data_IF_908616326805
#
_entry.id   IF_908616326805
#
_cell.length_a   1.000
_cell.length_b   1.000
_cell.length_c   1.000
_cell.angle_alpha   90.00
_cell.angle_beta   90.00
_cell.angle_gamma   90.00
#
_symmetry.space_group_name_H-M   'P 1'
#
loop_
_entity.id
_entity.type
_entity.pdbx_description
1 polymer ?
#
# COMPACT_ATOMS: atom_id res chain seq x y z
N UNK A 1 25.07 -30.33 -6.00
CA UNK A 1 24.40 -30.77 -4.52
C UNK A 1 23.03 -30.67 -4.06
N UNK A 2 22.07 -31.59 -3.79
CA UNK A 2 21.12 -31.21 -3.13
C UNK A 2 20.98 -29.36 -2.52
N UNK A 3 20.28 -28.91 -2.46
CA UNK A 3 19.78 -27.42 -2.11
C UNK A 3 19.61 -28.18 -0.18
N UNK A 4 20.58 -27.02 0.66
CA UNK A 4 20.35 -27.30 2.07
C UNK A 4 19.32 -27.91 2.45
N UNK A 5 18.56 -28.74 3.37
CA UNK A 5 17.77 -28.82 4.09
C UNK A 5 17.54 -27.33 4.70
N UNK A 6 16.64 -26.93 4.71
CA UNK A 6 16.38 -25.85 5.85
C UNK A 6 15.38 -25.94 6.86
N UNK A 7 16.05 -26.40 7.85
CA UNK A 7 15.49 -26.77 9.56
C UNK A 7 14.41 -25.82 9.63
N UNK A 8 13.51 -26.28 9.32
CA UNK A 8 11.82 -25.95 9.22
C UNK A 8 11.75 -25.83 10.81
N UNK A 9 11.85 -24.25 11.37
CA UNK A 9 11.48 -23.91 12.52
C UNK A 9 9.79 -24.18 12.53
N UNK A 10 9.31 -24.42 13.15
CA UNK A 10 7.78 -25.06 13.27
C UNK A 10 7.23 -23.97 14.63
N UNK A 11 6.51 -23.23 14.32
CA UNK A 11 6.43 -21.99 15.39
C UNK A 11 5.12 -23.03 16.54
N UNK A 12 4.88 -22.33 17.73
CA UNK A 12 4.84 -22.84 18.60
C UNK A 12 3.25 -22.46 18.56
N UNK A 13 2.44 -23.00 19.62
CA UNK A 13 0.69 -22.73 19.56
C UNK A 13 0.69 -21.24 20.26
N UNK A 14 1.41 -20.36 21.11
CA UNK A 14 1.42 -18.81 20.99
C UNK A 14 1.54 -17.92 20.33
N UNK A 15 2.76 -17.95 19.56
CA UNK A 15 3.07 -17.31 18.13
C UNK A 15 1.83 -17.56 17.14
N UNK A 16 1.26 -18.87 16.63
CA UNK A 16 0.17 -18.85 16.07
C UNK A 16 -1.02 -18.26 16.54
N UNK A 17 -1.44 -18.34 18.02
CA UNK A 17 -2.30 -17.28 18.11
C UNK A 17 -2.32 -15.74 18.06
N UNK A 18 -0.74 -15.50 18.41
CA UNK A 18 -0.55 -13.98 18.27
C UNK A 18 -1.21 -13.79 16.76
N UNK A 19 -0.27 -14.54 16.08
CA UNK A 19 -0.49 -14.31 14.53
C UNK A 19 -1.88 -14.59 13.67
N UNK A 20 -2.61 -15.55 14.26
CA UNK A 20 -4.36 -15.64 13.88
C UNK A 20 -5.11 -14.51 14.34
N UNK A 21 -4.59 -13.81 15.73
CA UNK A 21 -5.30 -12.32 15.81
C UNK A 21 -5.01 -11.34 14.92
N UNK A 22 -3.63 -11.26 15.02
CA UNK A 22 -3.24 -10.20 13.81
C UNK A 22 -3.88 -10.45 12.31
N UNK A 23 -4.19 -11.50 11.96
CA UNK A 23 -4.91 -11.84 10.91
C UNK A 23 -6.51 -11.15 10.93
N UNK A 24 -7.33 -11.70 12.07
CA UNK A 24 -7.98 -11.85 12.54
C UNK A 24 -9.05 -10.55 12.30
N UNK A 25 -7.92 -9.24 13.00
CA UNK A 25 -8.29 -8.33 13.27
C UNK A 25 -8.64 -6.67 12.16
N UNK A 26 -7.77 -7.54 11.10
CA UNK A 26 -7.47 -6.89 10.07
C UNK A 26 -8.58 -7.13 8.91
N UNK A 27 -9.33 -8.25 9.12
CA UNK A 27 -10.34 -8.74 8.51
C UNK A 27 -11.18 -7.88 7.83
N UNK A 28 -11.80 -7.39 6.50
CA UNK A 28 -12.07 -6.56 6.45
C UNK A 28 -12.93 -5.34 7.25
N UNK A 29 -11.69 -4.71 7.49
CA UNK A 29 -11.14 -3.65 8.22
C UNK A 29 -12.26 -2.10 8.02
N UNK A 30 -12.73 -2.05 6.48
CA UNK A 30 -14.33 -1.35 6.44
C UNK A 30 -15.37 -1.27 7.64
N UNK A 31 -15.38 -2.81 7.37
CA UNK A 31 -16.80 -3.27 7.59
C UNK A 31 -16.85 -3.16 9.95
N UNK A 32 -17.31 -3.57 10.10
CA UNK A 32 -18.04 -3.21 11.40
C UNK A 32 -16.90 -5.06 11.84
N UNK A 33 -16.42 -4.40 13.00
CA UNK A 33 -15.73 -6.11 13.98
C UNK A 33 -16.52 -7.08 13.98
N UNK A 34 -16.37 -8.10 13.28
CA UNK A 34 -17.27 -9.10 13.51
C UNK A 34 -17.43 -10.08 15.03
N UNK A 35 -16.00 -9.54 15.13
CA UNK A 35 -15.60 -10.94 16.58
C UNK A 35 -15.57 -10.54 17.79
N UNK A 36 -17.16 -10.98 18.41
CA UNK A 36 -17.66 -10.62 19.52
C UNK A 36 -16.59 -10.31 21.24
N UNK A 37 -15.79 -11.53 21.10
CA UNK A 37 -14.59 -11.25 21.83
C UNK A 37 -13.84 -10.26 21.83
N UNK A 38 -13.19 -9.64 20.95
CA UNK A 38 -12.45 -8.47 20.22
C UNK A 38 -13.45 -7.25 20.55
N UNK A 39 -14.48 -7.19 20.24
CA UNK A 39 -15.61 -6.43 20.42
C UNK A 39 -15.74 -5.95 21.88
N UNK A 40 -15.60 -7.16 23.10
CA UNK A 40 -15.92 -7.38 23.98
C UNK A 40 -14.55 -6.71 24.78
N UNK A 41 -13.45 -7.17 24.28
CA UNK A 41 -12.20 -6.55 24.63
C UNK A 41 -12.47 -4.94 24.57
N UNK A 42 -12.24 -4.77 23.40
CA UNK A 42 -12.01 -3.43 23.10
C UNK A 42 -12.67 -2.13 23.80
N UNK A 43 -14.04 -2.53 23.96
CA UNK A 43 -15.02 -1.83 25.25
C UNK A 43 -14.61 -1.51 26.24
N UNK A 44 -13.95 -2.77 26.69
CA UNK A 44 -13.10 -2.52 27.94
C UNK A 44 -11.91 -1.98 28.09
N UNK A 45 -11.60 -1.11 27.13
CA UNK A 45 -10.40 -0.37 27.60
C UNK A 45 -10.70 0.39 28.12
N UNK A 46 -9.55 1.12 29.06
CA UNK A 46 -9.85 2.19 29.92
C UNK A 46 -8.01 2.56 29.93
N UNK A 47 -7.41 4.03 29.79
CA UNK A 47 -6.72 4.66 29.70
C UNK A 47 -5.86 4.55 31.26
N UNK A 48 -4.78 3.36 31.49
CA UNK A 48 -4.04 3.47 32.52
C UNK A 48 -2.27 3.59 32.04
N UNK A 49 -1.81 4.48 32.57
CA UNK A 49 -0.41 5.06 32.40
C UNK A 49 0.59 4.04 32.61
N UNK A 50 0.03 2.80 33.36
CA UNK A 50 0.89 1.71 34.46
C UNK A 50 1.33 0.78 33.29
N UNK A 51 -0.16 0.55 31.99
CA UNK A 51 -0.03 -0.25 31.06
C UNK A 51 1.35 -0.09 29.83
N UNK A 52 1.92 0.98 30.39
CA UNK A 52 2.87 1.95 29.03
C UNK A 52 4.24 1.33 29.80
N UNK A 53 5.31 0.93 28.79
CA UNK A 53 6.76 1.30 29.34
C UNK A 53 7.53 2.48 28.21
N UNK A 54 7.46 3.88 28.74
CA UNK A 54 7.93 5.12 28.08
C UNK A 54 9.25 5.12 28.50
N UNK A 55 9.86 5.34 27.00
CA UNK A 55 11.56 6.12 26.74
C UNK A 55 11.73 7.49 27.78
N UNK A 56 12.59 7.41 28.25
CA UNK A 56 13.10 8.89 28.73
C UNK A 56 12.18 9.79 28.19
N UNK A 57 12.72 10.11 26.75
CA UNK A 57 11.95 11.05 25.90
C UNK A 57 10.78 10.12 25.08
N UNK A 58 9.44 10.67 25.67
CA UNK A 58 8.67 10.47 24.59
C UNK A 58 7.52 11.27 24.01
N UNK A 59 7.01 11.20 23.40
CA UNK A 59 6.21 12.31 22.82
C UNK A 59 5.17 12.66 23.60
N UNK A 60 4.84 13.77 23.25
CA UNK A 60 2.65 13.63 23.99
C UNK A 60 1.96 12.99 22.59
N UNK A 61 2.22 12.41 21.78
CA UNK A 61 1.05 12.31 21.04
C UNK A 61 -0.03 11.03 21.35
N UNK A 62 0.96 10.50 22.33
CA UNK A 62 -0.11 9.67 22.91
C UNK A 62 -1.41 10.12 23.47
N UNK A 63 -1.34 10.91 24.25
CA UNK A 63 -1.58 11.31 25.15
C UNK A 63 -2.62 12.70 24.37
N UNK A 64 -2.43 13.46 23.46
CA UNK A 64 -2.99 14.58 22.92
C UNK A 64 -4.30 12.99 21.99
N UNK A 65 -3.89 11.82 21.31
CA UNK A 65 -4.61 11.17 20.65
C UNK A 65 -6.23 10.61 21.49
N UNK A 66 -5.23 10.03 22.61
CA UNK A 66 -6.61 10.23 23.48
C UNK A 66 -7.30 10.97 24.53
N UNK A 67 -7.16 12.76 24.36
CA UNK A 67 -7.93 13.55 24.44
C UNK A 67 -8.71 14.03 23.88
N UNK A 68 -8.17 13.78 21.88
CA UNK A 68 -9.30 14.12 21.10
C UNK A 68 -10.26 12.67 21.13
N UNK A 69 -9.85 11.66 21.42
CA UNK A 69 -10.76 10.33 21.35
C UNK A 69 -11.45 10.88 22.24
N UNK A 70 -11.84 11.65 23.94
CA UNK A 70 -12.34 10.98 24.50
C UNK A 70 -13.63 12.54 24.28
N UNK A 71 -13.17 13.56 23.53
CA UNK A 71 -13.92 14.96 23.22
C UNK A 71 -14.36 14.38 21.88
N UNK A 72 -14.39 13.34 21.24
CA UNK A 72 -14.60 12.87 19.93
C UNK A 72 -14.36 13.71 18.77
N UNK A 73 -12.90 14.20 18.38
CA UNK A 73 -12.30 15.29 17.58
C UNK A 73 -11.21 14.48 17.22
N UNK A 74 -11.33 12.76 16.86
CA UNK A 74 -10.37 12.43 16.23
C UNK A 74 -11.27 12.08 14.64
N UNK A 75 -10.07 11.92 13.78
CA UNK A 75 -10.77 11.12 12.81
C UNK A 75 -11.69 10.61 12.36
N UNK A 76 -13.09 10.48 11.93
CA UNK A 76 -13.68 9.68 11.82
C UNK A 76 -13.50 8.53 10.99
N UNK A 77 -14.34 7.41 11.48
CA UNK A 77 -14.11 5.99 10.57
C UNK A 77 -14.79 6.32 9.51
N UNK A 78 -14.29 5.91 8.00
CA UNK A 78 -14.83 5.92 6.66
C UNK A 78 -13.88 7.26 5.91
N UNK A 79 -13.84 8.08 7.32
CA UNK A 79 -12.94 9.67 6.28
C UNK A 79 -11.79 8.85 5.23
N UNK A 80 -11.55 10.14 4.56
CA UNK A 80 -10.13 9.79 4.10
C UNK A 80 -8.75 9.83 4.77
N UNK A 81 -7.99 9.00 4.67
CA UNK A 81 -6.71 9.03 5.93
C UNK A 81 -5.53 9.55 4.99
N UNK A 82 -4.72 10.33 4.78
CA UNK A 82 -3.25 10.60 4.14
C UNK A 82 -2.33 10.59 5.22
N UNK A 83 -1.19 10.05 5.47
CA UNK A 83 0.25 10.14 6.36
C UNK A 83 0.94 11.06 6.27
N UNK A 84 0.48 11.84 5.11
CA UNK A 84 1.15 13.25 4.54
C UNK A 84 0.43 14.27 5.40
N UNK A 85 -0.55 14.61 6.12
CA UNK A 85 -2.03 15.40 6.47
C UNK A 85 -1.44 15.08 7.83
N UNK A 86 -0.65 16.71 7.80
CA UNK A 86 -0.20 16.71 9.77
C UNK A 86 -0.90 16.48 10.67
N UNK A 87 -2.57 16.43 10.41
CA UNK A 87 -3.44 16.54 11.47
C UNK A 87 -3.58 14.95 11.43
N UNK A 88 -3.69 14.23 10.74
CA UNK A 88 -3.66 13.15 10.50
C UNK A 88 -2.62 11.99 11.17
N UNK A 89 -1.43 12.86 10.42
CA UNK A 89 -0.43 12.30 11.03
C UNK A 89 -0.07 12.08 12.63
N UNK A 90 -0.37 13.20 13.12
CA UNK A 90 -0.19 13.20 14.66
C UNK A 90 -1.08 12.10 15.51
N UNK A 91 -1.94 12.10 14.60
CA UNK A 91 -3.30 11.41 15.66
C UNK A 91 -2.71 9.23 15.03
N UNK A 92 -2.07 9.27 13.99
CA UNK A 92 -1.88 8.08 13.77
C UNK A 92 -0.65 7.91 14.41
N UNK A 93 -0.02 8.92 14.74
CA UNK A 93 1.69 8.29 15.50
C UNK A 93 1.17 8.05 16.89
N UNK A 94 0.28 9.09 17.44
CA UNK A 94 0.02 8.96 19.11
C UNK A 94 -0.64 7.10 19.22
N UNK A 95 -1.74 7.12 17.96
CA UNK A 95 -2.28 5.59 17.94
C UNK A 95 -1.24 4.65 17.58
N UNK A 96 -0.01 4.74 17.22
CA UNK A 96 0.99 3.84 16.99
C UNK A 96 1.81 3.63 18.55
N UNK A 97 2.21 4.58 19.19
CA UNK A 97 2.66 4.40 20.52
C UNK A 97 1.81 4.01 21.67
N UNK A 98 0.06 4.01 21.21
CA UNK A 98 -0.75 2.60 21.98
C UNK A 98 -0.23 1.51 22.12
N UNK A 99 -0.25 0.95 20.67
CA UNK A 99 0.46 -0.11 20.34
C UNK A 99 2.38 0.00 20.85
N UNK A 100 3.10 0.74 20.41
CA UNK A 100 4.45 0.55 20.49
C UNK A 100 4.68 0.18 22.00
N UNK A 101 4.21 1.25 22.98
CA UNK A 101 4.69 1.26 24.38
C UNK A 101 3.78 0.10 25.12
N UNK A 102 2.58 -0.60 24.74
CA UNK A 102 2.10 -1.44 25.30
C UNK A 102 3.15 -2.62 25.94
N UNK A 103 3.01 -2.75 27.41
CA UNK A 103 3.88 -3.48 28.28
C UNK A 103 4.29 -5.26 28.00
N UNK A 104 3.09 -5.68 27.84
CA UNK A 104 2.81 -6.88 26.85
C UNK A 104 1.71 -7.09 26.08
N UNK A 105 1.42 -8.31 25.46
CA UNK A 105 0.91 -8.98 24.91
C UNK A 105 -0.94 -8.35 24.97
N UNK A 106 -0.99 -8.71 26.51
CA UNK A 106 -3.02 -8.44 26.68
C UNK A 106 -3.18 -7.21 26.80
N UNK A 107 -1.88 -6.22 26.94
CA UNK A 107 -2.46 -4.82 26.93
C UNK A 107 -2.37 -4.11 25.38
N UNK A 108 -1.30 -5.01 24.86
CA UNK A 108 -1.65 -4.60 23.19
C UNK A 108 -2.83 -5.37 22.52
N UNK A 109 -2.89 -6.14 22.66
CA UNK A 109 -4.46 -6.96 22.27
C UNK A 109 -5.29 -6.25 22.41
N UNK A 110 -5.57 -5.92 23.76
CA UNK A 110 -6.93 -4.55 24.09
C UNK A 110 -6.84 -3.30 23.24
N UNK A 111 -5.70 -2.49 22.89
CA UNK A 111 -5.06 -1.64 22.63
C UNK A 111 -5.95 -1.20 20.97
N UNK A 112 -5.35 -2.41 20.37
CA UNK A 112 -5.47 -2.72 19.15
C UNK A 112 -6.81 -3.21 18.68
N UNK A 113 -7.73 -3.83 19.70
CA UNK A 113 -9.61 -4.16 19.62
C UNK A 113 -9.91 -2.86 19.89
N UNK A 114 -9.62 -1.90 20.67
CA UNK A 114 -9.74 -0.54 20.87
C UNK A 114 -10.05 0.09 19.75
N UNK A 115 -9.02 0.62 18.82
CA UNK A 115 -8.13 0.94 17.99
C UNK A 115 -9.25 0.88 16.90
N UNK A 116 -9.37 -0.69 16.32
CA UNK A 116 -9.99 -1.28 15.38
C UNK A 116 -11.75 -1.09 15.85
N UNK A 117 -12.18 -0.88 16.56
CA UNK A 117 -13.51 -0.07 16.82
C UNK A 117 -14.14 1.11 16.88
N UNK A 118 -13.07 1.94 16.96
CA UNK A 118 -13.21 3.92 17.04
C UNK A 118 -12.01 4.33 16.20
N UNK A 119 -10.95 4.07 15.56
CA UNK A 119 -10.20 4.79 14.93
C UNK A 119 -10.55 4.48 13.57
N UNK A 120 -10.03 5.37 13.04
CA UNK A 120 -10.51 5.46 11.42
C UNK A 120 -9.31 4.27 10.49
N UNK A 121 -9.85 3.79 9.64
CA UNK A 121 -9.37 2.27 9.11
C UNK A 121 -7.61 2.61 8.56
N UNK A 122 -7.68 3.39 7.71
CA UNK A 122 -6.18 3.45 7.23
C UNK A 122 -5.61 3.82 8.64
N UNK A 123 -6.02 5.03 9.33
CA UNK A 123 -4.61 5.12 10.46
C UNK A 123 -4.44 3.77 11.49
N UNK A 124 -5.83 3.58 11.97
CA UNK A 124 -5.63 2.02 12.36
C UNK A 124 -4.58 1.01 11.88
N UNK A 125 -4.25 0.77 10.27
CA UNK A 125 -3.71 -0.44 10.16
C UNK A 125 -2.01 0.11 9.65
N UNK A 126 -2.01 1.51 9.06
CA UNK A 126 -0.75 2.15 9.21
C UNK A 126 -0.12 2.20 11.00
N UNK A 127 -0.51 2.67 11.94
CA UNK A 127 0.00 2.64 12.84
C UNK A 127 0.11 1.04 13.41
N UNK A 128 -0.67 -0.14 13.24
CA UNK A 128 -0.52 -1.54 13.09
C UNK A 128 0.51 -2.13 12.79
N UNK A 129 0.72 -1.49 11.53
CA UNK A 129 1.65 -2.29 10.79
C UNK A 129 3.15 -1.43 11.09
N UNK A 130 3.27 -0.69 11.78
CA UNK A 130 4.65 0.20 12.41
C UNK A 130 4.86 -0.29 13.83
N UNK A 131 3.41 -0.84 14.28
CA UNK A 131 4.02 -1.92 15.59
C UNK A 131 4.64 -2.88 15.51
N UNK A 132 4.24 -3.67 14.67
CA UNK A 132 4.11 -5.31 14.30
C UNK A 132 5.90 -5.17 13.50
N UNK A 133 6.54 -4.25 12.85
CA UNK A 133 7.67 -4.11 12.01
C UNK A 133 8.37 -4.02 13.86
N UNK A 134 8.27 -2.73 14.12
CA UNK A 134 9.02 -1.91 15.31
C UNK A 134 8.97 -2.81 16.29
N UNK A 135 8.64 -3.78 17.33
CA UNK A 135 8.04 -4.31 18.28
C UNK A 135 9.11 -5.61 18.47
N UNK A 136 9.96 -5.46 19.22
CA UNK A 136 11.24 -6.76 19.53
C UNK A 136 10.48 -7.72 19.95
N UNK A 137 9.29 -7.88 20.24
CA UNK A 137 9.01 -9.32 20.65
C UNK A 137 8.04 -10.13 19.94
N UNK A 138 8.04 -9.03 18.53
CA UNK A 138 6.97 -9.51 17.61
C UNK A 138 7.93 -9.82 15.90
N UNK A 139 8.98 -10.29 16.45
CA UNK A 139 10.03 -11.11 15.29
C UNK A 139 9.36 -11.96 14.71
N UNK A 140 9.18 -12.26 13.65
CA UNK A 140 8.80 -12.96 12.45
C UNK A 140 7.14 -12.90 12.89
N UNK A 141 6.09 -12.24 13.47
CA UNK A 141 4.75 -12.19 13.20
C UNK A 141 4.91 -11.14 12.16
N UNK A 142 3.78 -11.17 10.90
CA UNK A 142 3.40 -10.50 10.15
C UNK A 142 2.01 -9.82 9.77
N UNK A 143 1.62 -9.18 9.40
CA UNK A 143 0.07 -9.08 8.31
C UNK A 143 0.16 -9.24 7.56
N UNK A 144 -0.89 -9.37 6.78
CA UNK A 144 -1.42 -9.45 5.09
C UNK A 144 -1.39 -8.64 4.64
N UNK A 145 -0.70 -9.07 2.63
CA UNK A 145 -0.22 -8.03 2.53
C UNK A 145 -0.97 -6.55 2.15
N UNK A 146 -0.50 -5.25 2.21
CA UNK A 146 -1.52 -4.20 2.36
C UNK A 146 -2.34 -4.39 0.93
N UNK A 147 -2.35 -4.60 -0.40
CA UNK A 147 -3.10 -5.08 -1.32
C UNK A 147 -4.27 -5.89 -0.44
N UNK A 148 -4.13 -7.12 0.15
CA UNK A 148 -5.13 -7.99 0.80
C UNK A 148 -5.93 -7.42 1.95
N UNK A 149 -5.40 -6.14 2.39
CA UNK A 149 -6.04 -5.27 3.44
C UNK A 149 -6.81 -3.95 2.82
N UNK A 150 -6.19 -3.45 2.10
CA UNK A 150 -6.55 -2.60 1.01
C UNK A 150 -6.49 -2.31 -0.37
N UNK A 151 -7.61 -3.46 -1.01
CA UNK A 151 -7.48 -3.36 -1.95
C UNK A 151 -7.47 -2.22 -3.22
N UNK A 152 -8.40 -1.62 -2.88
CA UNK A 152 -8.46 -0.40 -3.79
C UNK A 152 -7.70 0.59 -4.01
N UNK A 153 -6.45 0.91 -3.22
CA UNK A 153 -5.63 1.42 -3.72
C UNK A 153 -4.99 1.01 -4.40
N UNK A 154 -4.50 -0.56 -4.88
CA UNK A 154 -4.20 -1.17 -5.82
C UNK A 154 -4.88 -1.58 -7.30
N UNK A 155 -6.06 -1.52 -7.16
CA UNK A 155 -6.77 -2.29 -8.27
C UNK A 155 -7.18 -0.68 -8.76
N UNK A 156 -8.03 -0.67 -9.99
CA UNK A 156 -8.71 0.60 -10.84
C UNK A 156 -9.97 0.71 -10.00
N UNK A 157 -11.09 1.46 -9.80
CA UNK A 157 -12.33 1.71 -9.61
C UNK A 157 -13.00 0.63 -10.23
N UNK A 158 -12.97 0.64 -11.69
CA UNK A 158 -14.01 -0.17 -12.29
C UNK A 158 -14.14 -1.50 -11.27
N UNK A 159 -12.81 -1.96 -11.03
CA UNK A 159 -12.79 -3.06 -10.64
C UNK A 159 -13.49 -3.18 -9.35
N UNK A 160 -12.90 -2.35 -8.79
CA UNK A 160 -13.30 -2.06 -7.05
C UNK A 160 -15.07 -2.04 -7.27
N UNK A 161 -15.23 -1.35 -8.09
CA UNK A 161 -17.36 -1.12 -8.07
C UNK A 161 -18.03 -2.39 -8.69
N UNK A 162 -17.33 -3.30 -9.38
CA UNK A 162 -17.70 -4.29 -10.04
C UNK A 162 -17.50 -5.84 -8.83
N UNK A 163 -16.56 -5.23 -8.00
CA UNK A 163 -16.35 -6.70 -7.19
C UNK A 163 -17.50 -6.02 -5.79
N UNK A 164 -18.35 -4.65 -5.05
CA UNK A 164 -18.85 -4.39 -4.39
C UNK A 164 -20.19 -4.84 -4.68
N UNK A 165 -20.33 -4.88 -5.84
CA UNK A 165 -21.86 -5.09 -6.72
C UNK A 165 -21.98 -6.64 -6.56
N UNK A 166 -20.75 -7.51 -6.52
CA UNK A 166 -20.98 -9.07 -6.72
C UNK A 166 -21.69 -9.25 -5.73
N UNK A 167 -23.16 -10.04 -6.27
CA UNK A 167 -24.11 -10.79 -5.49
C UNK A 167 -23.76 -12.52 -6.07
N UNK A 168 -23.48 -13.07 -5.08
CA UNK A 168 -24.00 -14.62 -5.61
C UNK A 168 -24.70 -14.91 -5.68
N UNK A 169 -26.15 -14.79 -5.54
CA UNK A 169 -27.63 -15.14 -5.52
C UNK A 169 -27.92 -14.56 -7.22
N UNK A 170 -27.50 -13.75 -7.57
CA UNK A 170 -27.65 -12.76 -9.07
C UNK A 170 -26.76 -13.80 -9.79
N UNK A 171 -25.54 -13.87 -9.34
CA UNK A 171 -24.24 -13.87 -10.73
C UNK A 171 -24.69 -15.61 -10.62
N UNK A 172 -25.19 -16.55 -9.55
CA UNK A 172 -25.50 -18.51 -9.89
C UNK A 172 -26.78 -17.97 -11.16
N UNK A 173 -27.64 -17.45 -11.22
CA UNK A 173 -28.67 -17.31 -12.03
C UNK A 173 -28.40 -16.92 -13.30
N UNK A 174 -27.63 -16.02 -12.57
CA UNK A 174 -27.07 -15.40 -14.61
C UNK A 174 -26.47 -16.56 -15.81
N UNK A 175 -25.38 -17.59 -14.41
CA UNK A 175 -24.61 -18.87 -14.81
C UNK A 175 -25.80 -19.86 -15.32
N UNK A 176 -26.60 -19.37 -14.44
CA UNK A 176 -27.46 -20.95 -15.30
C UNK A 176 -28.10 -20.47 -16.28
N UNK A 177 -28.60 -19.19 -16.26
CA UNK A 177 -29.29 -18.74 -17.59
C UNK A 177 -28.38 -18.85 -18.88
N UNK A 178 -26.90 -18.28 -18.64
CA UNK A 178 -26.36 -18.13 -19.48
C UNK A 178 -25.61 -20.04 -20.34
N UNK A 179 -25.86 -20.56 -19.16
CA UNK A 179 -25.62 -22.71 -19.42
C UNK A 179 -26.70 -22.74 -19.99
N UNK A 180 -28.04 -22.35 -19.85
CA UNK A 180 -28.78 -23.02 -20.84
C UNK A 180 -29.05 -22.32 -21.82
N UNK A 181 -28.75 -21.13 -22.32
CA UNK A 181 -28.81 -19.94 -23.47
C UNK A 181 -27.56 -20.25 -24.29
N UNK A 182 -26.30 -20.73 -24.02
CA UNK A 182 -24.96 -20.86 -24.53
C UNK A 182 -24.78 -22.66 -24.51
N UNK A 183 -26.24 -23.28 -23.90
CA UNK A 183 -26.08 -24.94 -24.31
C UNK A 183 -25.79 -25.29 -25.80
N UNK A 184 -26.22 -24.71 -26.38
CA UNK A 184 -25.86 -25.02 -28.22
C UNK A 184 -24.12 -24.57 -28.54
N UNK A 185 -23.68 -24.28 -27.62
CA UNK A 185 -21.73 -23.92 -27.74
C UNK A 185 -21.15 -24.88 -27.21
N UNK A 186 -21.71 -25.55 -26.28
CA UNK A 186 -21.71 -26.50 -25.77
C UNK A 186 -21.87 -28.33 -26.39
N UNK A 187 -22.49 -28.07 -27.10
CA UNK A 187 -23.42 -29.33 -27.91
C UNK A 187 -21.91 -29.85 -28.54
N UNK A 188 -21.79 -30.78 -28.71
CA UNK A 188 -20.84 -31.42 -29.70
C UNK A 188 -21.35 -32.09 -31.13
N UNK A 189 -21.10 -30.73 -31.85
CA UNK A 189 -21.44 -30.66 -33.16
C UNK A 189 -20.45 -31.56 -34.51
N UNK A 190 -19.57 -31.82 -33.65
CA UNK A 190 -18.19 -32.67 -34.49
C UNK A 190 -18.74 -33.79 -35.51
N UNK A 191 -20.00 -34.21 -34.81
CA UNK A 191 -20.89 -35.44 -35.65
C UNK A 191 -21.69 -34.81 -36.70
N UNK A 192 -21.82 -33.21 -36.96
CA UNK A 192 -22.45 -32.49 -38.29
C UNK A 192 -21.49 -32.47 -39.32
N UNK A 193 -20.33 -31.31 -38.63
CA UNK A 193 -19.03 -31.36 -39.80
C UNK A 193 -18.51 -32.42 -40.61
N UNK A 194 -18.58 -33.99 -39.99
CA UNK A 194 -18.28 -35.27 -40.78
C UNK A 194 -19.30 -34.78 -42.11
N UNK A 195 -20.55 -34.35 -42.15
CA UNK A 195 -21.14 -34.26 -43.56
C UNK A 195 -21.06 -32.95 -44.41
N UNK A 196 -20.32 -31.68 -43.79
CA UNK A 196 -19.38 -31.12 -44.69
C UNK A 196 -18.07 -30.72 -44.66
N UNK A 197 -17.46 -31.35 -46.04
CA UNK A 197 -16.19 -31.35 -46.44
C UNK A 197 -15.29 -30.27 -46.36
N UNK A 198 -16.10 -28.80 -45.94
CA UNK A 198 -15.39 -27.67 -46.37
C UNK A 198 -15.66 -26.34 -45.03
N UNK A 199 -16.35 -27.09 -44.10
CA UNK A 199 -16.10 -26.09 -42.43
C UNK A 199 -14.93 -26.34 -41.84
N UNK A 200 -14.51 -25.69 -42.06
CA UNK A 200 -13.30 -25.93 -41.00
C UNK A 200 -13.81 -24.48 -39.73
N UNK A 201 -14.49 -24.56 -38.93
CA UNK A 201 -14.38 -23.71 -37.70
C UNK A 201 -13.98 -24.60 -36.32
N UNK A 202 -12.96 -23.65 -35.37
CA UNK A 202 -11.86 -24.11 -34.50
C UNK A 202 -13.57 -23.87 -33.36
N UNK A 203 -13.25 -25.42 -32.97
CA UNK A 203 -13.83 -25.27 -31.47
C UNK A 203 -13.10 -24.73 -30.27
N UNK A 204 -13.36 -23.67 -29.65
CA UNK A 204 -12.48 -23.05 -28.36
C UNK A 204 -12.90 -24.10 -26.83
N UNK A 205 -13.37 -25.56 -27.44
CA UNK A 205 -13.80 -26.62 -26.03
C UNK A 205 -12.51 -27.35 -25.84
N UNK A 206 -11.47 -27.54 -26.71
CA UNK A 206 -10.17 -27.83 -26.77
C UNK A 206 -9.12 -27.48 -25.92
N UNK A 207 -9.96 -25.77 -26.00
CA UNK A 207 -8.64 -24.88 -25.26
C UNK A 207 -8.35 -24.81 -24.04
N UNK A 208 -6.89 -24.76 -23.17
CA UNK A 208 -6.85 -24.63 -22.21
C UNK A 208 -7.49 -22.82 -21.65
N UNK A 209 -7.82 -23.21 -20.36
CA UNK A 209 -9.18 -21.55 -19.72
C UNK A 209 -7.74 -20.33 -20.37
N UNK A 210 -6.24 -20.71 -20.24
CA UNK A 210 -4.91 -19.81 -20.02
C UNK A 210 -4.83 -19.05 -20.97
N UNK A 211 -5.70 -19.73 -22.20
CA UNK A 211 -5.08 -19.06 -23.76
C UNK A 211 -5.89 -17.69 -24.38
N UNK A 212 -7.05 -17.59 -23.45
CA UNK A 212 -7.82 -16.66 -24.17
C UNK A 212 -9.14 -16.05 -23.41
N UNK A 213 -8.53 -15.26 -22.26
CA UNK A 213 -9.95 -15.05 -21.03
C UNK A 213 -10.41 -14.05 -21.66
N UNK A 214 -9.83 -13.19 -22.88
CA UNK A 214 -10.40 -11.81 -23.76
C UNK A 214 -11.16 -12.88 -24.54
N UNK A 215 -11.25 -13.37 -25.30
CA UNK A 215 -12.12 -14.02 -26.34
C UNK A 215 -12.69 -14.74 -25.80
N UNK A 216 -12.97 -15.19 -24.81
CA UNK A 216 -13.82 -15.79 -24.16
C UNK A 216 -15.25 -15.16 -23.50
N UNK A 217 -15.18 -14.10 -23.38
CA UNK A 217 -15.65 -12.74 -23.08
C UNK A 217 -15.11 -12.89 -21.47
N UNK A 218 -14.53 -13.69 -20.59
CA UNK A 218 -14.13 -13.82 -19.61
C UNK A 218 -13.18 -12.70 -18.65
N UNK A 219 -12.75 -11.97 -19.34
CA UNK A 219 -11.62 -10.66 -18.97
C UNK A 219 -12.43 -9.24 -18.43
N UNK A 220 -14.20 -9.74 -18.56
CA UNK A 220 -15.16 -8.58 -18.15
C UNK A 220 -16.38 -9.32 -16.64
N UNK A 221 -15.97 -10.79 -15.97
CA UNK A 221 -17.38 -11.25 -15.57
C UNK A 221 -16.73 -12.39 -14.46
N UNK A 222 -17.17 -12.07 -13.41
CA UNK A 222 -16.73 -13.12 -12.69
C UNK A 222 -17.34 -14.41 -12.78
N UNK A 223 -16.19 -15.09 -12.38
CA UNK A 223 -16.09 -16.77 -12.78
C UNK A 223 -15.66 -17.33 -11.30
N UNK A 224 -16.70 -19.08 -11.51
CA UNK A 224 -15.91 -19.99 -10.31
C UNK A 224 -15.12 -20.56 -10.94
N UNK A 225 -14.49 -21.11 -9.49
CA UNK A 225 -13.20 -22.43 -9.98
C UNK A 225 -13.61 -23.59 -9.27
N UNK A 226 -14.17 -24.53 -9.29
CA UNK A 226 -13.58 -25.68 -8.25
C UNK A 226 -12.40 -26.23 -7.99
N UNK A 227 -11.50 -25.83 -8.55
CA UNK A 227 -10.31 -26.34 -8.89
C UNK A 227 -9.13 -25.13 -8.44
N UNK A 228 -8.84 -24.52 -7.10
CA UNK A 228 -7.73 -23.72 -7.05
C UNK A 228 -7.02 -23.45 -8.13
N UNK A 229 -6.83 -22.35 -8.37
CA UNK A 229 -5.68 -22.00 -9.66
C UNK A 229 -4.51 -20.86 -8.85
N UNK A 230 -3.81 -21.85 -7.96
CA UNK A 230 -2.15 -21.17 -8.29
C UNK A 230 -1.37 -22.01 -9.06
N UNK A 231 -0.81 -21.34 -10.41
CA UNK A 231 -0.66 -22.18 -11.82
C UNK A 231 1.07 -22.82 -11.08
N UNK A 232 1.59 -22.43 -10.27
CA UNK A 232 2.84 -22.59 -10.23
C UNK A 232 3.12 -23.96 -8.84
N UNK A 233 2.13 -23.74 -7.96
CA UNK A 233 1.76 -24.97 -7.15
C UNK A 233 0.50 -25.98 -6.58
N UNK A 234 -0.37 -25.83 -7.37
CA UNK A 234 -1.45 -26.40 -7.70
C UNK A 234 -1.18 -27.89 -7.35
N UNK A 235 -0.30 -28.32 -7.91
CA UNK A 235 0.27 -30.09 -7.69
C UNK A 235 0.46 -30.29 -6.26
N UNK A 236 1.12 -29.16 -5.60
CA UNK A 236 1.17 -29.33 -4.09
C UNK A 236 0.45 -29.22 -3.12
N UNK A 237 -0.90 -28.51 -3.48
CA UNK A 237 -1.70 -27.91 -2.70
C UNK A 237 -3.31 -29.37 -2.49
N UNK A 238 -3.15 -29.64 -4.14
CA UNK A 238 -3.95 -30.62 -4.68
C UNK A 238 -3.46 -32.20 -3.89
N UNK A 239 -2.86 -32.16 -2.86
CA UNK A 239 -2.02 -33.68 -2.62
C UNK A 239 -1.93 -33.75 -1.47
N UNK A 240 -2.43 -32.18 -0.77
CA UNK A 240 -2.56 -32.29 0.38
C UNK A 240 -3.80 -32.49 1.46
N UNK A 241 -4.12 -33.91 1.71
CA UNK A 241 -5.43 -34.09 2.32
C UNK A 241 -5.23 -32.83 3.77
N UNK A 242 -4.99 -32.29 4.14
CA UNK A 242 -5.21 -31.31 5.35
C UNK A 242 -5.95 -30.32 4.98
N UNK A 243 -5.04 -29.92 3.41
CA UNK A 243 -5.45 -28.87 2.98
C UNK A 243 -6.71 -28.76 2.30
N UNK A 244 -6.65 -29.96 1.59
CA UNK A 244 -8.03 -30.59 0.98
C UNK A 244 -9.67 -29.96 1.89
N UNK A 245 -9.63 -30.70 3.07
CA UNK A 245 -10.11 -30.33 3.85
C UNK A 245 -10.54 -29.25 4.72
N UNK A 246 -9.68 -28.51 4.65
CA UNK A 246 -9.47 -26.95 4.94
C UNK A 246 -10.31 -26.17 4.09
N UNK A 247 -10.33 -26.68 3.07
CA UNK A 247 -11.06 -25.24 1.80
C UNK A 247 -12.04 -26.48 1.79
N UNK A 248 -12.58 -27.18 1.90
CA UNK A 248 -13.92 -27.67 1.84
C UNK A 248 -15.36 -27.45 1.98
N UNK A 249 -15.69 -26.92 1.52
CA UNK A 249 -16.98 -25.53 0.90
C UNK A 249 -16.41 -24.29 1.22
N UNK A 250 -15.59 -24.10 1.17
CA UNK A 250 -14.91 -22.60 0.03
C UNK A 250 -15.17 -22.37 -0.71
N UNK A 251 -16.16 -21.32 -1.51
CA UNK A 251 -15.93 -21.18 -3.06
C UNK A 251 -15.19 -19.56 -3.31
N UNK A 252 -14.55 -20.42 -4.02
CA UNK A 252 -13.64 -19.02 -4.85
C UNK A 252 -13.96 -18.13 -6.31
N UNK A 253 -14.11 -16.98 -6.42
CA UNK A 253 -14.39 -16.12 -7.65
C UNK A 253 -12.74 -15.51 -7.94
N UNK A 254 -12.87 -15.62 -9.23
CA UNK A 254 -12.22 -14.65 -9.26
C UNK A 254 -12.46 -14.09 -11.04
N UNK A 255 -11.94 -12.67 -10.96
CA UNK A 255 -12.05 -11.64 -11.91
C UNK A 255 -10.72 -11.19 -12.89
N UNK A 256 -10.73 -11.47 -14.03
CA UNK A 256 -9.56 -10.47 -14.36
C UNK A 256 -9.18 -9.55 -14.31
N UNK A 257 -8.09 -8.70 -14.32
CA UNK A 257 -8.11 -7.33 -13.77
C UNK A 257 -7.10 -6.89 -14.78
N UNK A 258 -7.52 -5.32 -15.83
CA UNK A 258 -6.73 -4.97 -16.43
C UNK A 258 -6.21 -3.88 -16.09
N UNK A 259 -4.48 -3.35 -16.42
CA UNK A 259 -4.02 -2.26 -15.65
C UNK A 259 -5.07 -0.86 -16.64
N UNK A 260 -4.93 0.05 -16.45
CA UNK A 260 -5.36 1.16 -16.38
C UNK A 260 -5.21 1.85 -18.06
N UNK A 261 -3.92 1.52 -18.51
CA UNK A 261 -3.80 1.67 -19.95
C UNK A 261 -4.75 0.69 -20.91
N UNK A 262 -5.34 -0.51 -20.31
CA UNK A 262 -6.26 -1.31 -21.24
C UNK A 262 -7.83 -0.96 -20.98
N UNK A 263 -8.02 -0.52 -19.55
CA UNK A 263 -9.15 0.59 -19.28
C UNK A 263 -9.54 1.43 -20.15
N UNK A 264 -9.15 3.03 -19.94
CA UNK A 264 -8.42 4.10 -20.48
C UNK A 264 -7.21 4.44 -20.70
N UNK A 265 -6.83 4.57 -21.82
CA UNK A 265 -5.40 4.92 -22.72
C UNK A 265 -5.39 6.83 -22.18
N UNK A 266 -5.25 7.28 -21.31
CA UNK A 266 -5.11 8.68 -20.75
C UNK A 266 -3.68 9.47 -21.41
N UNK A 267 -2.72 9.07 -21.64
CA UNK A 267 -1.40 9.27 -22.29
C UNK A 267 -0.27 8.32 -22.55
N UNK A 268 0.84 8.62 -22.93
CA UNK A 268 1.92 7.47 -22.96
C UNK A 268 2.53 7.35 -22.28
N UNK A 269 3.07 7.84 -20.95
CA UNK A 269 3.11 7.54 -19.77
C UNK A 269 2.14 5.82 -19.29
N UNK A 270 1.05 6.32 -20.02
CA UNK A 270 0.21 4.97 -19.19
C UNK A 270 0.50 3.66 -20.01
N UNK A 271 1.41 3.67 -20.97
CA UNK A 271 1.61 2.49 -21.39
C UNK A 271 2.57 1.09 -20.65
N UNK A 272 2.99 2.01 -19.14
CA UNK A 272 3.99 1.68 -18.50
C UNK A 272 3.56 1.36 -17.20
N UNK A 273 2.27 1.31 -17.30
CA UNK A 273 1.30 0.69 -15.93
C UNK A 273 1.12 -0.76 -15.78
N UNK A 274 1.67 -1.77 -16.39
CA UNK A 274 1.60 -2.88 -16.10
C UNK A 274 2.88 -2.96 -14.86
N UNK A 275 4.21 -1.77 -14.97
CA UNK A 275 4.73 -2.15 -14.32
C UNK A 275 4.80 -0.44 -12.65
N UNK A 276 4.07 0.24 -13.15
CA UNK A 276 4.08 1.42 -12.17
C UNK A 276 2.62 0.96 -11.52
N UNK A 277 2.02 0.21 -11.72
CA UNK A 277 -0.12 -0.02 -11.03
C UNK A 277 0.71 -1.58 -10.40
N UNK A 278 2.14 -2.26 -10.79
CA UNK A 278 2.08 -3.56 -10.08
C UNK A 278 2.04 -3.45 -8.92
N UNK A 279 1.53 -4.66 -8.06
CA UNK A 279 1.12 -4.67 -6.53
C UNK A 279 2.30 -4.88 -5.50
N UNK A 280 3.20 -5.40 -6.42
CA UNK A 280 4.46 -5.76 -5.54
C UNK A 280 5.65 -4.41 -5.41
N UNK A 281 5.10 -3.96 -6.91
CA UNK A 281 6.07 -2.72 -6.94
C UNK A 281 5.67 -1.15 -5.92
N UNK A 282 4.18 -1.30 -5.95
CA UNK A 282 3.98 -0.20 -4.96
C UNK A 282 3.82 -0.81 -3.38
N UNK A 283 3.85 -1.92 -3.13
CA UNK A 283 4.04 -2.77 -1.71
C UNK A 283 5.26 -2.60 -1.20
N UNK A 284 6.66 -2.58 -2.19
CA UNK A 284 7.87 -2.47 -1.71
C UNK A 284 8.07 -1.10 -1.12
N UNK A 285 7.70 0.04 -2.36
CA UNK A 285 7.73 1.51 -1.24
C UNK A 285 6.85 1.90 -0.48
N UNK A 286 5.94 0.54 -0.05
CA UNK A 286 4.67 0.76 1.06
C UNK A 286 5.67 0.37 2.49
N UNK A 287 5.68 -0.73 2.40
CA UNK A 287 7.03 -1.23 3.62
C UNK A 287 8.21 -0.97 3.75
N UNK A 288 9.06 -0.39 2.78
CA UNK A 288 10.48 0.58 2.82
C UNK A 288 9.61 1.43 3.76
N UNK A 289 8.82 2.73 3.58
CA UNK A 289 8.32 3.61 4.45
C UNK A 289 7.76 2.95 5.93
N UNK A 290 7.52 1.99 5.74
CA UNK A 290 6.81 1.23 7.30
C UNK A 290 8.36 0.61 7.92
N UNK A 291 8.71 0.24 6.99
CA UNK A 291 10.39 -0.43 7.69
C UNK A 291 11.40 0.89 8.35
N UNK A 292 11.66 1.66 7.36
CA UNK A 292 12.45 3.41 7.45
C UNK A 292 11.43 4.81 7.61
N UNK A 293 10.67 4.06 8.38
CA UNK A 293 9.69 5.64 8.98
C UNK A 293 10.34 6.73 9.52
N UNK A 294 10.11 7.79 8.03
CA UNK A 294 10.83 9.35 8.37
C UNK A 294 10.70 9.53 9.87
N UNK A 295 9.45 9.30 10.47
CA UNK A 295 9.58 10.19 11.71
C UNK A 295 9.43 9.41 12.88
N UNK A 296 10.12 8.19 12.92
CA UNK A 296 10.74 7.24 13.94
C UNK A 296 12.21 7.88 14.19
N UNK A 297 12.51 7.43 15.64
CA UNK A 297 13.99 7.78 15.70
C UNK A 297 14.68 6.77 15.08
N UNK A 298 15.84 7.17 14.23
CA UNK A 298 16.77 6.09 14.43
C UNK A 298 17.44 5.48 15.25
N UNK A 299 17.72 5.98 16.36
CA UNK A 299 18.47 5.22 17.70
C UNK A 299 17.59 4.81 18.68
N UNK A 300 16.62 5.41 18.95
CA UNK A 300 15.37 4.39 19.71
C UNK A 300 14.95 3.35 18.88
N UNK A 301 14.73 3.36 17.76
CA UNK A 301 14.29 2.13 16.71
C UNK A 301 15.39 1.62 16.21
N UNK A 302 16.60 1.77 16.35
CA UNK A 302 17.68 0.98 15.77
C UNK A 302 17.85 1.23 14.21
N UNK A 303 17.60 2.12 13.39
CA UNK A 303 17.27 2.25 11.78
C UNK A 303 18.56 3.07 11.50
N UNK A 304 19.67 3.59 12.49
CA UNK A 304 21.13 3.71 11.82
C UNK A 304 21.86 2.59 11.45
N UNK A 305 21.60 1.03 12.07
CA UNK A 305 22.27 0.05 11.92
C UNK A 305 23.04 0.08 10.16
N UNK A 306 22.06 0.51 9.18
CA UNK A 306 22.27 0.10 8.12
C UNK A 306 22.36 1.72 7.42
N UNK A 307 22.94 2.71 8.11
CA UNK A 307 23.18 3.67 7.24
C UNK A 307 21.94 4.60 6.53
N UNK A 308 21.15 4.76 8.03
CA UNK A 308 19.77 5.32 7.38
C UNK A 308 20.01 6.30 6.13
N UNK A 309 20.39 7.58 6.15
CA UNK A 309 20.44 8.04 4.86
C UNK A 309 20.90 7.70 3.63
N UNK A 310 21.82 6.83 3.61
CA UNK A 310 22.63 6.69 2.00
C UNK A 310 22.13 5.01 1.93
N UNK A 311 21.21 4.55 2.74
CA UNK A 311 20.24 3.48 2.77
C UNK A 311 19.02 3.93 1.48
N UNK A 312 18.64 5.43 2.04
CA UNK A 312 17.41 5.47 1.42
C UNK A 312 17.56 6.28 0.25
N UNK A 313 18.99 7.21 0.05
CA UNK A 313 19.33 7.20 -1.36
C UNK A 313 19.87 5.92 -2.45
N UNK A 314 20.37 4.98 -1.74
CA UNK A 314 20.67 3.75 -2.50
C UNK A 314 19.04 3.52 -2.67
N UNK A 315 18.30 3.13 -2.04
CA UNK A 315 16.56 2.35 -2.54
C UNK A 315 16.24 3.47 -3.56
N UNK A 316 16.35 4.44 -3.63
CA UNK A 316 15.67 5.93 -4.75
C UNK A 316 16.27 5.62 -5.99
N UNK A 317 17.43 5.49 -5.73
CA UNK A 317 18.59 6.07 -7.10
C UNK A 317 18.26 4.27 -7.60
N UNK A 318 18.00 2.96 -6.91
CA UNK A 318 17.89 1.78 -7.51
C UNK A 318 16.41 1.11 -8.18
N UNK A 319 15.53 2.17 -7.12
CA UNK A 319 13.74 2.19 -8.52
C UNK A 319 13.85 3.32 -9.10
N UNK A 320 14.62 4.61 -9.65
CA UNK A 320 14.61 5.01 -10.58
C UNK A 320 15.50 4.40 -12.10
N UNK A 321 16.33 3.70 -11.45
CA UNK A 321 17.18 3.13 -12.50
C UNK A 321 16.22 1.31 -12.86
N UNK A 322 15.74 1.29 -11.93
CA UNK A 322 14.72 -0.09 -12.64
C UNK A 322 13.55 0.66 -13.47
N UNK A 323 13.00 2.03 -13.11
CA UNK A 323 12.16 2.25 -13.77
C UNK A 323 12.31 3.00 -15.09
N UNK A 324 13.74 3.15 -15.35
CA UNK A 324 14.85 3.88 -16.23
C UNK A 324 14.50 2.46 -17.27
N UNK A 325 15.35 1.34 -16.76
CA UNK A 325 15.37 0.34 -17.59
C UNK A 325 13.96 0.11 -18.17
N UNK A 326 12.94 0.19 -17.90
CA UNK A 326 11.18 0.02 -18.55
C UNK A 326 11.15 1.08 -19.07
N UNK A 327 11.66 2.63 -18.84
CA UNK A 327 11.44 3.67 -20.28
C UNK A 327 12.37 3.32 -21.63
N UNK A 328 13.36 2.65 -21.34
CA UNK A 328 14.37 2.34 -22.69
C UNK A 328 13.36 0.89 -23.29
N UNK A 329 13.12 -0.26 -22.71
CA UNK A 329 12.55 -1.42 -23.14
C UNK A 329 11.38 -0.68 -24.20
N UNK A 330 10.64 0.60 -24.09
CA UNK A 330 9.65 1.10 -24.71
C UNK A 330 9.60 2.21 -25.68
N UNK A 331 11.17 2.59 -25.35
CA UNK A 331 12.01 3.79 -26.54
C UNK A 331 11.83 5.28 -25.56
N UNK A 332 11.13 5.25 -24.66
CA UNK A 332 10.65 6.20 -23.97
C UNK A 332 12.02 7.64 -23.68
N UNK A 333 13.59 6.92 -23.19
CA UNK A 333 14.30 7.66 -23.36
C UNK A 333 14.89 7.38 -21.70
N UNK A 334 14.91 8.80 -21.01
CA UNK A 334 15.46 9.23 -20.59
C UNK A 334 14.30 9.80 -19.30
N UNK A 335 14.02 9.68 -18.05
CA UNK A 335 13.17 10.08 -16.75
C UNK A 335 13.30 11.85 -17.35
N UNK A 336 11.72 12.37 -17.43
CA UNK A 336 11.80 13.56 -17.88
C UNK A 336 12.05 14.50 -16.59
N UNK A 337 12.99 15.66 -17.07
CA UNK A 337 13.16 16.98 -16.01
C UNK A 337 12.13 17.41 -15.73
N UNK A 338 11.45 18.17 -14.53
CA UNK A 338 11.00 18.97 -14.23
C UNK A 338 11.00 20.36 -14.21
N UNK A 339 10.80 21.03 -14.32
CA UNK A 339 10.71 22.48 -14.49
C UNK A 339 8.96 23.46 -13.85
N UNK A 340 9.09 24.29 -13.14
CA UNK A 340 8.31 25.08 -12.33
C UNK A 340 7.43 25.83 -13.71
N UNK A 341 8.35 26.45 -14.59
CA UNK A 341 7.88 27.18 -15.55
C UNK A 341 7.35 26.73 -17.17
N UNK A 342 7.75 25.70 -17.12
CA UNK A 342 7.35 24.46 -18.41
C UNK A 342 5.82 23.43 -18.01
N UNK A 343 5.08 23.40 -18.97
CA UNK A 343 3.75 22.83 -18.85
C UNK A 343 4.33 21.29 -18.26
N UNK A 344 3.74 20.49 -17.75
CA UNK A 344 3.96 18.65 -17.87
C UNK A 344 3.26 18.31 -19.32
N UNK A 345 3.36 17.83 -20.33
CA UNK A 345 3.02 16.73 -21.00
C UNK A 345 2.02 16.02 -20.84
N UNK A 346 2.80 15.36 -20.05
CA UNK A 346 1.97 13.61 -19.37
C UNK A 346 1.54 14.14 -18.17
N UNK A 347 -0.01 13.86 -17.83
CA UNK A 347 -0.47 14.12 -16.71
C UNK A 347 -0.64 12.50 -15.58
N UNK A 348 -1.47 12.67 -14.77
CA UNK A 348 -1.69 11.53 -14.41
C UNK A 348 -3.49 11.47 -13.59
N UNK A 349 -4.05 9.98 -14.68
CA UNK A 349 -5.49 9.53 -13.77
C UNK A 349 -5.41 8.51 -12.82
N UNK A 350 -5.24 8.53 -11.76
CA UNK A 350 -4.93 7.47 -10.63
C UNK A 350 -6.46 6.86 -11.23
N UNK A 351 -7.54 6.96 -11.44
CA UNK A 351 -8.54 5.88 -11.86
C UNK A 351 -8.65 4.87 -10.54
N UNK A 352 -8.60 5.45 -9.25
CA UNK A 352 -8.91 4.60 -8.14
C UNK A 352 -9.69 5.53 -7.03
N UNK A 353 -10.04 4.74 -6.64
CA UNK A 353 -11.26 5.22 -5.21
C UNK A 353 -10.75 5.05 -3.98
N UNK A 354 -11.06 6.32 -3.01
CA UNK A 354 -10.91 5.91 -1.38
C UNK A 354 -12.37 4.72 -0.79
N UNK A 355 -12.13 4.00 0.43
CA UNK A 355 -12.73 3.08 1.06
C UNK A 355 -14.34 4.30 0.97
N UNK A 356 -14.47 5.95 1.26
CA UNK A 356 -15.73 6.21 0.94
C UNK A 356 -16.74 6.66 -0.47
N UNK A 357 -15.62 5.82 -1.28
CA UNK A 357 -16.38 5.56 -2.23
C UNK A 357 -15.77 6.67 -3.25
N UNK A 358 -15.06 7.51 -3.06
CA UNK A 358 -14.79 9.58 -3.43
C UNK A 358 -13.47 8.77 -4.61
N UNK A 359 -13.45 9.40 -5.52
CA UNK A 359 -12.41 9.21 -6.52
C UNK A 359 -11.40 10.41 -6.11
N UNK A 360 -9.77 10.02 -7.08
CA UNK A 360 -8.70 10.56 -6.44
C UNK A 360 -8.71 12.51 -7.23
N UNK A 361 -7.94 12.97 -7.44
CA UNK A 361 -7.86 14.47 -8.20
C UNK A 361 -7.38 14.17 -9.08
N UNK A 362 -7.31 14.57 -10.73
CA UNK A 362 -6.74 13.79 -11.63
C UNK A 362 -5.72 15.15 -11.95
N UNK A 363 -4.22 14.88 -12.63
CA UNK A 363 -3.60 15.93 -13.00
C UNK A 363 -3.96 16.06 -14.82
N UNK A 364 -4.22 16.91 -15.15
CA UNK A 364 -4.41 16.67 -17.02
C UNK A 364 -3.38 16.79 -17.56
N UNK A 365 -2.93 16.31 -18.69
CA UNK A 365 -2.15 16.70 -19.90
C UNK A 365 -1.87 18.09 -19.90
N UNK A 366 -0.54 18.07 -20.10
CA UNK A 366 -0.09 19.63 -20.26
C UNK A 366 -0.55 20.61 -19.27
N UNK A 367 -0.21 20.37 -18.19
CA UNK A 367 -0.76 21.16 -16.63
C UNK A 367 0.42 22.53 -16.46
N UNK A 368 0.04 23.21 -16.30
CA UNK A 368 1.01 24.41 -16.01
C UNK A 368 0.80 24.88 -14.30
N UNK A 369 1.79 24.39 -14.24
CA UNK A 369 2.02 24.99 -12.41
C UNK A 369 2.44 26.31 -12.21
N UNK A 370 3.06 27.29 -13.24
CA UNK A 370 3.35 28.75 -13.27
C UNK A 370 1.70 29.76 -12.93
N UNK A 371 0.62 28.71 -13.47
CA UNK A 371 -0.41 29.32 -13.22
C UNK A 371 -1.86 29.09 -12.28
N UNK A 372 -1.52 27.83 -12.40
CA UNK A 372 -2.06 27.03 -11.62
C UNK A 372 -1.72 26.28 -10.38
N UNK A 373 -0.46 26.42 -10.00
CA UNK A 373 0.22 25.81 -8.60
C UNK A 373 0.19 26.79 -7.63
N UNK A 374 0.46 26.00 -6.82
CA UNK A 374 -0.20 26.74 -5.21
C UNK A 374 1.61 27.46 -5.10
N UNK A 375 1.68 28.52 -5.12
CA UNK A 375 2.96 29.60 -5.34
C UNK A 375 3.90 29.48 -3.80
N UNK A 376 3.39 29.20 -2.33
CA UNK A 376 3.82 28.81 -0.89
C UNK A 376 4.54 27.79 -1.38
N UNK A 377 3.94 26.79 -1.62
CA UNK A 377 4.51 25.35 -1.90
C UNK A 377 5.61 25.37 -2.76
N UNK A 378 5.34 25.80 -3.89
CA UNK A 378 6.63 26.28 -4.48
C UNK A 378 8.01 26.62 -4.49
N UNK A 379 7.60 27.86 -3.61
CA UNK A 379 8.81 28.60 -2.41
C UNK A 379 9.54 27.77 -1.79
N UNK A 380 8.48 26.81 -0.79
CA UNK A 380 9.14 25.76 -0.07
C UNK A 380 9.93 24.84 -0.59
N UNK A 381 9.88 24.60 -1.78
CA UNK A 381 10.63 23.53 -2.86
C UNK A 381 11.56 24.28 -3.50
N UNK A 382 11.54 25.06 -3.75
CA UNK A 382 12.97 26.30 -4.50
C UNK A 382 13.54 26.25 -3.10
N UNK A 383 13.39 26.89 -2.24
CA UNK A 383 14.53 27.26 -1.30
C UNK A 383 15.14 26.30 -0.50
N UNK A 384 14.04 24.73 -0.41
CA UNK A 384 14.70 23.64 0.01
C UNK A 384 15.94 23.23 -0.67
N UNK A 385 16.13 22.83 -2.22
CA UNK A 385 16.81 22.67 -3.13
C UNK A 385 17.83 23.45 -3.18
N UNK A 386 17.53 24.94 -3.23
CA UNK A 386 18.48 26.28 -3.26
C UNK A 386 19.28 25.86 -2.43
N UNK A 387 18.80 25.53 -0.67
CA UNK A 387 20.10 25.22 0.66
C UNK A 387 20.87 24.18 0.32
N UNK A 388 19.41 23.06 -0.12
CA UNK A 388 20.89 22.29 -0.09
C UNK A 388 22.16 22.37 -1.40
N UNK A 389 21.80 22.62 -2.31
CA UNK A 389 22.63 23.78 -3.21
C UNK A 389 23.93 24.05 -2.22
N UNK A 390 23.51 25.07 -2.07
CA UNK A 390 24.78 25.77 -1.09
C UNK A 390 25.21 25.14 -0.04
N UNK A 391 24.54 23.96 0.56
CA UNK A 391 25.46 23.12 1.04
C UNK A 391 26.58 22.82 0.64
N UNK A 392 26.24 22.08 -0.78
CA UNK A 392 26.94 21.11 -1.74
C UNK A 392 28.12 22.12 -2.07
N UNK A 393 27.96 23.36 -2.82
CA UNK A 393 28.68 24.37 -3.15
C UNK A 393 29.62 24.92 -2.18
N UNK A 394 29.49 24.75 -0.88
CA UNK A 394 30.26 25.70 0.22
C UNK A 394 31.09 24.29 0.74
N UNK A 395 30.91 22.80 0.54
CA UNK A 395 31.37 21.83 0.88
C UNK A 395 31.36 21.55 2.30
N UNK A 396 30.87 22.05 3.37
CA UNK A 396 30.26 21.58 4.30
C UNK A 396 28.83 22.25 4.95
N UNK A 397 28.41 21.08 5.41
CA UNK A 397 26.96 21.34 6.15
C UNK A 397 27.12 21.81 7.99
N UNK A 398 26.61 23.09 8.24
CA UNK A 398 26.31 23.46 9.37
C UNK A 398 24.96 23.42 10.31
N UNK A 399 25.57 22.60 11.28
CA UNK A 399 24.22 21.95 12.05
C UNK A 399 23.71 23.36 13.03
N UNK A 400 22.89 22.98 13.44
CA UNK A 400 22.10 24.05 14.47
C UNK A 400 22.92 24.47 15.39
N UNK A 401 24.13 23.33 15.68
CA UNK A 401 24.67 23.54 17.00
C UNK A 401 25.40 24.04 16.89
N UNK A 402 26.38 24.55 15.18
CA UNK A 402 27.34 25.48 15.33
C UNK A 402 28.51 24.49 14.29
N UNK A 403 28.31 22.98 14.87
CA UNK A 403 29.04 21.94 14.21
C UNK A 403 29.01 22.06 13.13
N UNK A 404 30.67 22.00 12.06
CA UNK A 404 30.88 21.93 10.65
C UNK A 404 30.69 20.34 10.54
N UNK A 405 29.81 19.93 9.39
CA UNK A 405 30.58 18.75 8.93
C UNK A 405 30.99 19.20 7.15
N UNK A 406 32.44 18.11 6.95
CA UNK A 406 32.61 18.52 5.89
C UNK A 406 32.51 17.41 4.97
N UNK A 407 31.58 17.93 3.91
CA UNK A 407 30.30 16.78 3.00
C UNK A 407 31.72 16.00 2.28
N UNK A 408 33.13 16.49 1.93
CA UNK A 408 34.19 15.70 0.90
C UNK A 408 34.31 14.71 1.51
N UNK A 409 33.81 13.99 3.02
CA UNK A 409 34.02 12.86 3.46
C UNK A 409 32.57 11.95 2.93
N UNK A 410 32.97 10.45 2.60
CA UNK A 410 31.97 9.60 2.10
C UNK A 410 31.01 9.47 3.12
N UNK A 411 31.11 9.37 4.51
CA UNK A 411 30.67 9.49 5.56
C UNK A 411 28.89 10.54 5.30
N UNK A 412 29.41 11.50 5.07
CA UNK A 412 28.78 12.47 4.76
C UNK A 412 27.85 12.58 4.17
N UNK A 413 27.45 11.91 3.58
CA UNK A 413 26.35 10.92 2.49
C UNK A 413 25.23 11.00 3.58
N UNK A 414 24.93 10.63 4.78
CA UNK A 414 24.25 10.20 5.56
C UNK A 414 23.54 11.92 6.01
N UNK A 415 24.63 12.65 6.61
CA UNK A 415 23.55 13.70 6.21
C UNK A 415 23.03 14.39 5.09
N UNK A 416 23.45 14.08 4.31
CA UNK A 416 22.44 14.34 2.48
C UNK A 416 21.23 13.14 2.48
N UNK A 417 21.32 11.98 3.23
CA UNK A 417 20.08 11.15 2.89
C UNK A 417 18.80 11.61 3.74
N UNK A 418 19.58 11.94 4.96
CA UNK A 418 18.67 12.49 6.36
C UNK A 418 18.13 13.65 5.63
N UNK A 419 18.28 14.65 5.08
CA UNK A 419 18.06 16.27 4.59
C UNK A 419 16.87 15.37 3.91
N UNK A 420 17.46 14.90 2.64
CA UNK A 420 16.29 14.39 1.48
C UNK A 420 14.89 13.55 1.78
N UNK A 421 15.44 12.85 2.72
CA UNK A 421 14.73 12.14 3.18
C UNK A 421 13.25 13.05 4.19
N UNK A 422 13.85 13.66 4.53
CA UNK A 422 13.55 14.95 6.20
C UNK A 422 13.23 13.89 7.10
N UNK A 423 13.46 13.36 7.56
CA UNK A 423 13.34 12.49 8.21
C UNK A 423 14.10 12.84 9.95
N UNK A 424 13.53 11.89 10.84
CA UNK A 424 13.79 12.51 11.90
C UNK A 424 15.15 12.94 12.97
N UNK A 425 16.20 12.26 12.40
CA UNK A 425 17.88 11.86 12.52
C UNK A 425 18.04 13.17 11.77
N UNK A 426 17.66 14.01 11.03
CA UNK A 426 17.96 15.37 10.02
C UNK A 426 18.05 16.26 11.18
N UNK A 427 19.24 17.08 11.22
CA UNK A 427 19.73 18.14 11.95
C UNK A 427 19.25 19.74 12.13
N UNK A 428 18.90 19.18 10.58
CA UNK A 428 17.86 21.06 10.53
C UNK A 428 16.53 20.24 10.19
N UNK A 429 15.79 20.31 11.56
CA UNK A 429 14.39 19.72 11.37
C UNK A 429 13.59 21.14 10.90
N UNK A 430 13.93 21.74 11.43
CA UNK A 430 13.07 23.07 10.89
C UNK A 430 12.51 23.34 9.74
N UNK A 431 13.46 22.85 8.46
CA UNK A 431 13.39 23.64 6.82
C UNK A 431 13.30 22.01 6.02
N UNK A 432 14.14 20.61 6.58
CA UNK A 432 14.32 19.29 6.12
C UNK A 432 13.14 19.01 6.07
N UNK A 433 12.13 19.13 7.39
CA UNK A 433 10.98 18.01 7.65
C UNK A 433 10.21 17.91 6.89
N UNK A 434 9.63 19.02 6.34
CA UNK A 434 8.23 19.01 5.29
C UNK A 434 8.26 19.03 3.96
N UNK A 435 9.11 19.42 3.64
CA UNK A 435 9.78 19.31 1.97
C UNK A 435 9.06 18.63 1.61
N UNK A 436 9.39 17.19 1.90
CA UNK A 436 8.82 16.12 0.87
C UNK A 436 7.34 16.37 0.92
N UNK A 437 6.63 16.11 1.94
CA UNK A 437 5.55 16.57 1.93
C UNK A 437 4.84 17.89 1.23
N UNK A 438 5.11 18.88 1.49
CA UNK A 438 4.90 19.82 0.13
C UNK A 438 5.44 19.68 -1.22
N UNK A 439 5.92 18.40 -1.52
CA UNK A 439 6.45 18.12 -2.79
C UNK A 439 5.29 17.34 -3.55
N UNK A 440 4.86 16.65 -2.58
CA UNK A 440 3.85 15.76 -2.88
C UNK A 440 2.44 16.11 -2.91
N UNK A 441 2.39 17.29 -2.29
CA UNK A 441 0.70 18.33 -2.29
C UNK A 441 0.85 19.38 -3.42
N UNK A 442 1.88 19.44 -4.06
CA UNK A 442 1.94 20.66 -4.88
C UNK A 442 2.26 19.61 -6.43
N UNK A 443 2.74 18.37 -6.18
CA UNK A 443 2.31 17.44 -7.32
C UNK A 443 1.09 17.14 -7.69
N UNK A 444 0.22 16.85 -6.56
CA UNK A 444 -1.02 16.23 -6.88
C UNK A 444 -2.09 17.87 -7.02
N UNK A 445 -1.85 18.82 -6.77
CA UNK A 445 -2.81 20.04 -6.64
C UNK A 445 -3.76 19.99 -5.56
N UNK A 446 -2.73 19.50 -3.95
CA UNK A 446 -4.12 19.58 -2.73
C UNK A 446 -3.45 20.23 -2.28
N UNK A 447 -4.12 20.68 -0.97
CA UNK A 447 -3.61 22.02 0.69
C UNK A 447 -3.93 20.64 1.26
N UNK A 448 -3.32 21.59 2.50
CA UNK A 448 -2.66 21.23 3.91
C UNK A 448 -4.08 20.70 4.43
N UNK A 449 -4.70 21.64 3.98
CA UNK A 449 -6.26 21.57 4.79
C UNK A 449 -7.41 20.94 3.86
N UNK A 450 -7.06 20.68 3.17
CA UNK A 450 -8.00 19.62 2.08
C UNK A 450 -7.85 18.67 2.64
N UNK A 451 -8.60 17.98 3.29
CA UNK A 451 -8.78 16.67 3.82
C UNK A 451 -10.23 15.85 2.71
N UNK A 452 -10.86 15.91 1.60
CA UNK A 452 -11.84 15.88 0.63
C UNK A 452 -11.19 15.11 -0.38
N UNK A 453 -11.44 14.10 -0.72
CA UNK A 453 -11.21 13.12 -2.20
C UNK A 453 -12.31 14.17 -3.04
N UNK A 454 -11.97 14.35 -4.34
CA UNK A 454 -12.93 15.21 -5.20
C UNK A 454 -13.24 14.04 -6.44
#
# INVERSE_FOLDING_TARGET
AFPPKYETKYADKDFLAKQKFLFEIVYRVEDPLMFEEYIKLGKSFTYNKDDYVFPEHHSEFMKEYYHAFKYGVTLPKGEYFGSLAYTHFEQMYGLFEFFYYAKNWEIFQRNVCWARLYANEGMFVQALTLAVIHRDDFDGLMLPAIYEIFPQYFFNSKFVYEAEKFDFDVWSKYIMYEKEYKDFMYKDYSQYFKKFDNYEYFYTKDFKMWQWWKLMGLGEHWYSEDHFMMRDNMYLFNKDSKYLDMIKGVNMFYMPVDYTRDVYFFNKESELSYFTEDLEWNSFWYYFNMDYFPYLNGEQFGLKKDRRGEYYFYVVRQLLARYYMERLSHGYGEVPEFSFFTEVEYGYDPQLINYNGVGYSYRKNYYEYETYGNFDYMYYIINFFTRVEEIITQGYFKTHDGKMIDLRKPESIEYLGDIMQGNSDNYDKYFATFWYMYAHMYFAHTDDSEFEVY
#
